data_IF_596615396785
#
_entry.id   IF_596615396785
#
_cell.length_a   1.000
_cell.length_b   1.000
_cell.length_c   1.000
_cell.angle_alpha   90.00
_cell.angle_beta   90.00
_cell.angle_gamma   90.00
#
_symmetry.space_group_name_H-M   'P 1'
#
loop_
_entity.id
_entity.type
_entity.pdbx_description
1 polymer ?
#
# COMPACT_ATOMS: atom_id res chain seq x y z
N UNK A 1 -6.63 -6.45 -39.78
CA UNK A 1 -5.46 -6.19 -38.87
C UNK A 1 -5.14 -4.99 -38.93
N UNK A 2 -5.85 -3.73 -38.72
CA UNK A 2 -5.66 -2.18 -38.92
C UNK A 2 -5.79 -1.63 -38.13
N UNK A 3 -6.59 -2.13 -37.27
CA UNK A 3 -6.89 -0.99 -36.35
C UNK A 3 -6.38 -1.38 -34.73
N UNK A 4 -5.62 -1.86 -34.43
CA UNK A 4 -4.61 -2.27 -33.48
C UNK A 4 -3.30 -1.61 -32.78
N UNK A 5 -2.39 -0.68 -33.91
CA UNK A 5 -1.80 -0.03 -33.77
C UNK A 5 -1.62 1.26 -33.30
N UNK A 6 -2.55 1.67 -33.24
CA UNK A 6 -3.27 3.31 -32.69
C UNK A 6 -2.43 3.58 -31.21
N UNK A 7 -2.94 2.03 -30.64
CA UNK A 7 -2.22 1.97 -28.72
C UNK A 7 -1.18 2.54 -28.68
N UNK A 8 -0.42 2.18 -29.43
CA UNK A 8 1.31 2.08 -28.70
C UNK A 8 1.50 3.52 -29.38
N UNK A 9 1.03 4.02 -30.35
CA UNK A 9 1.28 5.60 -30.43
C UNK A 9 0.87 6.57 -29.64
N UNK A 10 -0.30 6.59 -29.03
CA UNK A 10 -0.89 6.87 -28.02
C UNK A 10 -0.12 7.26 -27.06
N UNK A 11 0.92 6.95 -26.56
CA UNK A 11 1.69 6.73 -25.71
C UNK A 11 3.13 7.93 -25.66
N UNK A 12 3.42 7.83 -27.08
CA UNK A 12 4.78 8.95 -27.67
C UNK A 12 3.77 10.20 -27.99
N UNK A 13 2.30 10.02 -28.09
CA UNK A 13 1.56 11.62 -28.64
C UNK A 13 1.37 12.14 -26.75
N UNK A 14 1.04 11.16 -25.89
CA UNK A 14 0.45 11.61 -24.69
C UNK A 14 2.09 11.81 -23.63
N UNK A 15 3.05 11.58 -24.40
CA UNK A 15 4.36 11.67 -23.47
C UNK A 15 5.16 13.16 -23.95
N UNK A 16 4.41 13.57 -25.43
CA UNK A 16 5.28 14.54 -25.77
C UNK A 16 4.34 15.77 -25.41
N UNK A 17 2.92 15.39 -25.21
CA UNK A 17 2.12 16.28 -25.07
C UNK A 17 2.27 16.61 -23.38
N UNK A 18 2.65 15.76 -22.49
CA UNK A 18 2.94 15.72 -21.53
C UNK A 18 4.35 16.61 -20.88
N UNK A 19 5.22 16.07 -21.92
CA UNK A 19 6.80 16.86 -21.98
C UNK A 19 6.93 18.39 -21.85
N UNK A 20 6.00 18.64 -23.74
CA UNK A 20 5.72 20.10 -23.95
C UNK A 20 5.10 20.98 -23.46
N UNK A 21 3.92 20.32 -22.71
CA UNK A 21 2.79 20.78 -21.60
C UNK A 21 3.69 21.13 -20.08
N UNK A 22 4.52 20.24 -19.80
CA UNK A 22 4.80 20.57 -18.68
C UNK A 22 6.47 21.96 -18.62
N UNK A 23 6.72 21.74 -19.92
CA UNK A 23 7.69 22.67 -20.29
C UNK A 23 7.16 24.02 -20.40
N UNK A 24 6.19 24.24 -21.01
CA UNK A 24 5.11 25.29 -21.13
C UNK A 24 4.89 25.87 -19.80
N UNK A 25 4.58 25.22 -18.85
CA UNK A 25 3.70 25.00 -17.93
C UNK A 25 4.42 26.03 -16.62
N UNK A 26 5.95 25.29 -16.88
CA UNK A 26 7.16 25.49 -15.93
C UNK A 26 7.32 27.20 -16.67
N UNK A 27 7.60 27.23 -17.95
CA UNK A 27 7.60 28.64 -18.19
C UNK A 27 6.66 29.74 -18.46
N UNK A 28 5.56 29.49 -17.97
CA UNK A 28 4.30 29.96 -17.71
C UNK A 28 4.64 30.86 -16.75
N UNK A 29 4.17 29.41 -15.36
CA UNK A 29 4.54 29.91 -14.36
C UNK A 29 5.88 30.85 -13.82
N UNK A 30 6.99 30.78 -14.71
CA UNK A 30 8.61 31.85 -14.60
C UNK A 30 8.17 33.17 -14.94
N UNK A 31 7.11 33.38 -15.90
CA UNK A 31 6.90 34.18 -16.27
C UNK A 31 5.99 35.39 -15.75
N UNK A 32 4.96 34.59 -15.42
CA UNK A 32 3.89 34.87 -14.13
C UNK A 32 5.22 35.43 -12.58
N UNK A 33 5.59 35.08 -12.75
CA UNK A 33 6.49 34.94 -11.26
C UNK A 33 7.26 36.48 -11.42
N UNK A 34 8.01 36.42 -12.59
CA UNK A 34 9.18 37.12 -12.53
C UNK A 34 8.62 38.10 -13.04
N UNK A 35 7.90 38.05 -14.55
CA UNK A 35 7.63 39.28 -15.53
C UNK A 35 6.10 39.91 -15.23
N UNK A 36 5.10 39.51 -15.16
CA UNK A 36 4.04 39.37 -14.62
C UNK A 36 3.83 41.40 -13.40
N UNK A 37 2.72 42.10 -14.03
CA UNK A 37 2.39 42.88 -13.38
C UNK A 37 1.76 42.66 -11.62
N UNK A 38 1.19 41.22 -11.11
CA UNK A 38 1.51 40.74 -10.19
C UNK A 38 2.81 40.30 -9.34
N UNK A 39 3.59 40.72 -10.15
CA UNK A 39 5.17 40.35 -9.22
C UNK A 39 5.23 40.54 -7.92
N UNK A 40 5.08 41.71 -7.84
CA UNK A 40 4.92 42.69 -6.42
C UNK A 40 4.58 42.21 -5.62
N UNK A 41 2.68 41.56 -5.81
CA UNK A 41 1.78 40.77 -4.69
C UNK A 41 2.64 39.57 -4.79
N UNK A 42 2.62 38.97 -5.72
CA UNK A 42 3.50 37.50 -5.31
C UNK A 42 5.03 37.51 -4.12
N UNK A 43 5.77 38.48 -4.70
CA UNK A 43 6.62 38.49 -3.73
C UNK A 43 6.46 39.08 -1.93
N UNK A 44 5.32 39.57 -1.96
CA UNK A 44 4.69 39.81 -0.80
C UNK A 44 4.62 38.40 0.37
N UNK A 45 4.12 37.58 -0.51
CA UNK A 45 4.17 36.34 -0.50
C UNK A 45 5.31 35.33 -0.49
N UNK A 46 6.72 35.95 -0.88
CA UNK A 46 7.42 35.25 -0.83
C UNK A 46 8.23 35.47 0.54
N UNK A 47 8.61 34.19 1.29
CA UNK A 47 9.52 34.14 2.16
C UNK A 47 8.51 33.18 2.86
N UNK A 48 6.25 33.19 3.39
CA UNK A 48 5.77 32.79 3.75
C UNK A 48 5.57 31.25 3.27
N UNK A 49 5.53 31.12 2.28
CA UNK A 49 5.44 29.29 1.68
C UNK A 49 6.50 28.67 2.21
N UNK A 50 7.81 28.67 2.46
CA UNK A 50 8.59 27.92 2.87
C UNK A 50 8.68 27.07 4.46
N UNK A 51 8.02 28.14 5.30
CA UNK A 51 7.82 27.31 6.45
C UNK A 51 6.50 26.51 6.40
N UNK A 52 5.37 26.52 5.85
CA UNK A 52 4.36 26.13 5.41
C UNK A 52 4.70 24.89 4.78
N UNK A 53 5.04 24.58 3.91
CA UNK A 53 5.68 23.49 3.38
C UNK A 53 6.12 22.64 4.49
N UNK A 54 7.34 23.31 5.24
CA UNK A 54 7.65 22.40 6.06
C UNK A 54 7.37 21.71 6.87
N UNK A 55 6.46 22.83 7.48
CA UNK A 55 4.67 22.12 8.78
C UNK A 55 4.21 20.85 8.13
N UNK A 56 3.84 21.28 6.86
CA UNK A 56 3.11 20.36 6.02
C UNK A 56 4.04 19.05 5.74
N UNK A 57 5.28 18.86 5.46
CA UNK A 57 5.81 18.03 5.39
C UNK A 57 6.69 17.21 6.56
N UNK A 58 6.70 17.97 7.89
CA UNK A 58 6.34 17.26 9.50
C UNK A 58 5.41 16.18 9.55
N UNK A 59 3.94 17.20 9.18
CA UNK A 59 3.00 16.67 9.72
C UNK A 59 2.47 15.58 8.58
N UNK A 60 3.01 15.31 7.45
CA UNK A 60 2.45 14.50 6.39
C UNK A 60 3.68 13.15 7.05
N UNK A 61 5.26 13.29 7.46
CA UNK A 61 5.66 12.35 7.29
C UNK A 61 5.42 11.84 8.98
N UNK A 62 4.82 12.39 10.10
CA UNK A 62 4.52 11.77 11.54
C UNK A 62 3.22 11.22 11.19
N UNK A 63 2.22 11.60 9.95
CA UNK A 63 0.64 10.79 9.52
C UNK A 63 1.36 9.31 8.57
N UNK A 64 2.74 9.64 8.20
CA UNK A 64 3.27 8.45 7.45
C UNK A 64 3.60 7.50 8.29
N UNK A 65 4.57 7.64 9.49
CA UNK A 65 4.76 7.28 10.34
C UNK A 65 3.85 6.56 11.12
N UNK A 66 2.80 7.17 11.44
CA UNK A 66 1.73 6.46 12.63
C UNK A 66 0.98 5.53 11.50
N UNK A 67 0.65 5.70 10.19
CA UNK A 67 -0.03 4.96 9.38
C UNK A 67 1.13 3.60 9.13
N UNK A 68 2.64 3.37 8.96
CA UNK A 68 3.11 2.49 8.77
C UNK A 68 3.27 1.84 10.19
N UNK A 69 3.25 2.44 11.27
CA UNK A 69 3.29 1.66 12.29
C UNK A 69 2.15 0.65 12.57
N UNK A 70 0.67 1.46 12.26
CA UNK A 70 0.14 0.94 12.53
C UNK A 70 -0.78 -0.33 11.37
N UNK A 71 0.06 -0.10 10.41
CA UNK A 71 0.03 -1.17 9.44
C UNK A 71 0.66 -2.66 9.72
N UNK A 72 1.82 -2.17 10.10
CA UNK A 72 2.90 -3.24 10.61
C UNK A 72 2.41 -3.88 11.28
N UNK A 73 1.83 -3.42 13.03
CA UNK A 73 1.31 -4.11 14.10
C UNK A 73 0.08 -4.94 13.66
N UNK A 74 -0.38 -4.28 12.93
CA UNK A 74 -1.72 -4.63 12.79
C UNK A 74 -1.31 -6.32 11.70
N UNK A 75 -0.52 -6.15 10.90
CA UNK A 75 -0.15 -7.56 10.17
C UNK A 75 0.50 -8.51 11.21
N UNK A 76 1.79 -8.08 11.96
CA UNK A 76 2.75 -8.65 13.11
C UNK A 76 1.00 -9.04 14.02
N UNK A 77 0.60 -8.83 14.47
CA UNK A 77 -0.95 -9.50 15.44
C UNK A 77 -1.50 -10.85 14.07
N UNK A 78 -1.76 -10.32 13.14
CA UNK A 78 -2.46 -11.40 12.50
C UNK A 78 -1.79 -12.48 12.02
N UNK A 79 0.07 -12.05 12.14
CA UNK A 79 0.66 -13.29 11.42
C UNK A 79 0.96 -13.71 12.73
N UNK A 80 0.94 -13.41 14.38
CA UNK A 80 1.10 -13.91 15.92
C UNK A 80 -0.32 -14.63 15.65
N UNK A 81 -1.52 -14.85 15.73
CA UNK A 81 -2.70 -15.20 15.57
C UNK A 81 -2.39 -16.75 15.06
N UNK A 82 -2.31 -16.30 13.31
CA UNK A 82 -2.51 -17.49 12.76
C UNK A 82 -0.67 -18.43 13.37
N UNK A 83 0.54 -18.10 13.53
CA UNK A 83 1.27 -19.24 14.35
C UNK A 83 0.74 -19.42 15.78
N UNK A 84 0.06 -18.63 16.50
CA UNK A 84 -0.18 -19.36 17.56
C UNK A 84 -1.48 -20.46 17.15
N UNK A 85 -2.67 -20.32 15.83
CA UNK A 85 -3.51 -21.68 15.73
C UNK A 85 -2.61 -22.56 15.21
N UNK A 86 -1.77 -22.45 14.48
CA UNK A 86 -1.09 -23.32 13.89
C UNK A 86 -0.39 -24.79 14.69
N UNK A 87 0.27 -24.03 16.19
CA UNK A 87 0.94 -24.05 17.16
C UNK A 87 -0.33 -24.96 17.88
N UNK A 88 -1.15 -24.39 18.15
CA UNK A 88 -2.25 -25.23 18.66
C UNK A 88 -2.68 -26.35 17.82
N UNK A 89 -2.92 -26.39 16.67
CA UNK A 89 -2.98 -27.84 15.60
C UNK A 89 -1.80 -28.88 16.16
N UNK A 90 -0.76 -28.65 16.25
CA UNK A 90 0.46 -29.54 16.47
C UNK A 90 0.42 -29.77 17.70
N UNK A 91 -0.12 -29.12 18.59
CA UNK A 91 -0.39 -29.59 19.62
C UNK A 91 -1.19 -30.87 19.61
N UNK A 92 -2.26 -30.67 19.49
CA UNK A 92 -3.30 -31.41 19.22
C UNK A 92 -3.00 -32.71 18.32
N UNK A 93 -2.25 -32.58 17.51
CA UNK A 93 -1.85 -33.38 16.68
C UNK A 93 -0.65 -34.59 17.69
N UNK A 94 0.15 -33.72 18.31
CA UNK A 94 1.30 -34.48 19.33
C UNK A 94 0.15 -35.08 20.44
N UNK A 95 -0.84 -34.57 21.10
CA UNK A 95 -1.74 -35.14 21.87
C UNK A 95 -2.34 -36.18 21.52
N UNK A 96 -3.06 -36.10 20.00
CA UNK A 96 -3.80 -37.57 19.33
C UNK A 96 -2.69 -38.63 18.73
N UNK A 97 -1.16 -38.29 19.02
CA UNK A 97 -0.58 -39.36 18.67
C UNK A 97 -0.27 -40.44 20.12
N UNK A 98 -0.74 -39.74 21.05
CA UNK A 98 -0.94 -41.01 22.42
C UNK A 98 -2.31 -41.13 22.94
N UNK A 99 -3.35 -40.89 21.80
CA UNK A 99 -4.30 -41.49 22.49
C UNK A 99 -4.47 -42.88 21.49
N UNK A 100 -5.60 -43.56 22.21
CA UNK A 100 -5.80 -44.97 21.81
C UNK A 100 -6.42 -45.22 20.60
N UNK A 101 -6.54 -45.93 19.49
CA UNK A 101 -7.55 -46.14 18.26
C UNK A 101 -8.31 -46.80 18.92
N UNK A 102 -9.79 -45.53 17.93
CA UNK A 102 -9.71 -45.24 16.77
C UNK A 102 -9.49 -43.69 17.36
N UNK A 103 -9.62 -43.55 18.93
CA UNK A 103 -9.95 -42.08 19.20
C UNK A 103 -8.56 -41.00 18.47
N UNK A 104 -7.19 -41.59 18.28
CA UNK A 104 -6.39 -40.61 17.74
C UNK A 104 -6.56 -40.74 16.48
N UNK A 105 -6.71 -41.52 15.65
CA UNK A 105 -7.22 -40.84 14.42
C UNK A 105 -8.29 -39.88 14.18
N UNK A 106 -9.39 -40.67 14.94
CA UNK A 106 -10.31 -39.59 14.78
C UNK A 106 -9.93 -37.44 15.13
N UNK A 107 -9.45 -37.48 15.77
CA UNK A 107 -9.29 -36.53 16.78
C UNK A 107 -7.96 -35.60 15.41
N UNK A 108 -6.96 -36.62 15.16
CA UNK A 108 -6.57 -36.35 13.96
C UNK A 108 -7.20 -35.97 12.31
N UNK A 109 -7.87 -36.24 12.37
CA UNK A 109 -8.90 -36.48 11.01
C UNK A 109 -9.58 -35.19 11.18
N UNK A 110 -10.23 -34.51 12.26
CA UNK A 110 -11.00 -33.32 13.03
C UNK A 110 -10.13 -32.30 12.67
N UNK A 111 -8.98 -32.33 13.22
CA UNK A 111 -7.93 -31.39 13.38
C UNK A 111 -7.78 -30.93 11.87
N UNK A 112 -7.42 -32.07 11.09
CA UNK A 112 -6.99 -31.63 9.62
C UNK A 112 -8.24 -30.94 8.94
N UNK A 113 -9.30 -31.55 9.45
CA UNK A 113 -10.59 -31.09 9.01
C UNK A 113 -10.44 -29.83 8.74
N UNK A 114 -10.40 -28.87 10.30
CA UNK A 114 -10.61 -27.96 10.50
C UNK A 114 -9.48 -26.55 9.87
N UNK A 115 -8.09 -27.64 9.65
CA UNK A 115 -6.87 -27.41 8.92
C UNK A 115 -7.11 -26.30 7.61
N UNK A 116 -7.82 -27.32 6.98
CA UNK A 116 -8.04 -27.23 5.59
C UNK A 116 -9.59 -26.43 5.44
N UNK A 117 -10.21 -26.62 6.44
CA UNK A 117 -11.22 -25.06 5.85
C UNK A 117 -11.26 -23.24 6.58
N UNK A 118 -10.16 -23.66 7.84
CA UNK A 118 -9.45 -22.37 7.72
C UNK A 118 -8.14 -21.55 7.09
N UNK A 119 -7.54 -22.92 5.95
CA UNK A 119 -6.88 -22.32 4.48
C UNK A 119 -8.16 -22.12 3.54
N UNK A 120 -8.78 -22.46 3.73
CA UNK A 120 -9.84 -22.43 1.77
C UNK A 120 -10.41 -20.52 2.53
N UNK A 121 -10.57 -20.28 3.27
CA UNK A 121 -11.15 -18.95 3.52
C UNK A 121 -9.76 -18.24 3.04
N UNK A 122 -8.78 -17.83 3.11
CA UNK A 122 -7.56 -17.19 2.04
C UNK A 122 -7.92 -17.54 0.89
N UNK A 123 -8.52 -18.17 0.19
CA UNK A 123 -8.45 -18.33 -1.07
C UNK A 123 -9.12 -17.53 -1.98
N UNK A 124 -10.43 -17.40 -1.26
CA UNK A 124 -11.77 -16.43 -1.45
C UNK A 124 -11.63 -15.57 -1.22
N UNK A 125 -10.66 -14.59 -0.21
CA UNK A 125 -10.41 -13.09 -0.62
C UNK A 125 -9.56 -12.71 -1.74
#
# INVERSE_FOLDING_TARGET
MLFSDWHSYDHYGLAFVAFFGTLAAVFLIQWVMVRSRWAGWMQSLQGVAPPFMNALGVLFGLVLAFLANDTWSAHDRAMSAVYREADGLRSIGALAATLPEPLGSELRAAAAGYARASAAEWTEL
#
